data_IF_537533847077
#
_entry.id   IF_537533847077
#
_cell.length_a   1.000
_cell.length_b   1.000
_cell.length_c   1.000
_cell.angle_alpha   90.00
_cell.angle_beta   90.00
_cell.angle_gamma   90.00
#
_symmetry.space_group_name_H-M   'P 1'
#
loop_
_entity.id
_entity.type
_entity.pdbx_description
1 polymer ?
#
# COMPACT_ATOMS: atom_id res chain seq x y z
N UNK A 1 -8.73 -15.10 -20.67
CA UNK A 1 -9.25 -15.53 -19.52
C UNK A 1 -8.45 -15.82 -18.76
N UNK A 2 -7.27 -16.67 -19.03
CA UNK A 2 -6.18 -17.52 -18.21
C UNK A 2 -5.64 -16.36 -17.40
N UNK A 3 -5.47 -15.07 -17.88
CA UNK A 3 -4.37 -13.99 -17.20
C UNK A 3 -5.18 -13.33 -16.17
N UNK A 4 -6.52 -13.37 -16.04
CA UNK A 4 -7.27 -12.60 -14.87
C UNK A 4 -6.88 -13.37 -13.71
N UNK A 5 -6.93 -14.68 -13.25
CA UNK A 5 -6.51 -15.44 -12.23
C UNK A 5 -5.06 -15.21 -11.72
N UNK A 6 -4.10 -15.03 -12.63
CA UNK A 6 -2.75 -14.41 -12.19
C UNK A 6 -2.82 -13.33 -11.48
N UNK A 7 -3.11 -12.48 -12.14
CA UNK A 7 -3.45 -10.82 -11.30
C UNK A 7 -3.98 -10.89 -10.03
N UNK A 8 -5.45 -11.84 -9.92
CA UNK A 8 -6.12 -11.71 -8.34
C UNK A 8 -5.07 -11.91 -7.86
N UNK A 9 -4.26 -13.99 -7.92
CA UNK A 9 -3.52 -14.26 -7.25
C UNK A 9 -1.94 -13.31 -6.66
N UNK A 10 -1.62 -12.48 -7.62
CA UNK A 10 -0.82 -11.19 -7.36
C UNK A 10 -1.12 -10.83 -6.96
N UNK A 11 -2.26 -10.41 -6.79
CA UNK A 11 -2.92 -8.74 -6.16
C UNK A 11 -3.23 -9.08 -4.49
N UNK A 12 -3.55 -10.82 -4.50
CA UNK A 12 -3.49 -10.95 -3.01
C UNK A 12 -1.92 -11.65 -2.40
N UNK A 13 -1.12 -12.02 -3.16
CA UNK A 13 0.19 -12.01 -2.61
C UNK A 13 1.14 -10.60 -2.07
N UNK A 14 0.74 -9.65 -2.96
CA UNK A 14 1.18 -8.81 -2.79
C UNK A 14 0.18 -8.12 -1.14
N UNK A 15 -0.84 -7.91 -1.10
CA UNK A 15 -1.82 -7.80 -0.27
C UNK A 15 -1.16 -8.34 1.16
N UNK A 16 -0.69 -9.51 1.11
CA UNK A 16 0.01 -10.81 2.41
C UNK A 16 0.94 -10.16 2.46
N UNK A 17 2.24 -9.21 1.46
CA UNK A 17 3.18 -8.89 1.80
C UNK A 17 3.24 -7.48 3.00
N UNK A 18 1.84 -6.71 2.99
CA UNK A 18 1.56 -5.67 3.94
C UNK A 18 1.98 -5.92 5.30
N UNK A 19 1.10 -7.41 6.04
CA UNK A 19 0.82 -7.01 7.33
C UNK A 19 2.33 -7.94 7.84
N UNK A 20 3.00 -8.49 6.99
CA UNK A 20 4.16 -9.56 6.95
C UNK A 20 5.51 -8.59 7.10
N UNK A 21 5.44 -7.36 6.49
CA UNK A 21 6.01 -6.21 6.11
C UNK A 21 6.52 -5.51 7.78
N UNK A 22 4.83 -5.28 7.92
CA UNK A 22 4.70 -3.94 9.56
C UNK A 22 5.22 -5.32 10.43
N UNK A 23 5.13 -6.31 10.45
CA UNK A 23 5.67 -7.61 11.56
C UNK A 23 7.55 -7.29 11.45
N UNK A 24 7.97 -7.57 10.58
CA UNK A 24 9.37 -7.66 10.17
C UNK A 24 9.80 -6.10 10.33
N UNK A 25 9.30 -4.68 10.24
CA UNK A 25 9.58 -3.54 10.24
C UNK A 25 9.63 -3.09 12.27
N UNK A 26 8.90 -4.01 12.36
CA UNK A 26 8.62 -3.90 14.02
C UNK A 26 9.51 -4.59 14.93
N UNK A 27 9.78 -5.87 14.50
CA UNK A 27 11.46 -5.94 14.99
C UNK A 27 12.28 -5.12 14.98
N UNK A 28 12.73 -4.83 13.56
CA UNK A 28 13.84 -4.00 13.48
C UNK A 28 13.37 -2.85 14.25
N UNK A 29 12.58 -2.04 14.44
CA UNK A 29 11.97 -0.75 15.42
C UNK A 29 12.75 -0.87 16.54
N UNK A 30 12.08 -2.27 17.36
CA UNK A 30 12.42 -2.23 18.47
C UNK A 30 13.94 -3.05 18.21
N UNK A 31 14.64 -3.24 18.00
CA UNK A 31 16.55 -3.34 17.83
C UNK A 31 17.15 -1.71 17.83
N UNK A 32 16.47 -0.75 16.62
CA UNK A 32 16.88 0.39 16.65
C UNK A 32 16.37 1.75 17.69
N UNK A 33 15.08 1.25 18.53
CA UNK A 33 14.40 1.73 19.45
C UNK A 33 13.97 3.29 18.85
N UNK A 34 13.41 3.06 17.29
CA UNK A 34 12.81 4.50 16.53
C UNK A 34 11.85 3.52 14.95
N UNK A 35 10.84 3.37 15.54
CA UNK A 35 9.64 3.62 14.36
C UNK A 35 10.33 3.96 13.07
N UNK A 36 10.35 5.41 13.00
CA UNK A 36 10.77 5.85 11.48
C UNK A 36 12.14 5.40 11.05
N UNK A 37 13.23 5.32 12.06
CA UNK A 37 14.48 4.76 11.95
C UNK A 37 14.33 3.49 10.78
N UNK A 38 13.62 2.27 11.37
CA UNK A 38 12.75 1.17 10.96
C UNK A 38 12.41 1.56 9.37
N UNK A 39 11.31 2.15 9.81
CA UNK A 39 11.17 2.47 7.67
C UNK A 39 11.82 2.83 6.74
N UNK A 40 12.60 3.68 7.56
CA UNK A 40 13.90 4.23 6.67
C UNK A 40 14.93 3.37 6.46
N UNK A 41 15.48 2.31 7.14
CA UNK A 41 15.72 1.44 7.33
C UNK A 41 15.20 0.06 5.89
N UNK A 42 13.74 0.32 5.72
CA UNK A 42 12.94 -1.02 5.41
C UNK A 42 12.87 -0.18 3.91
N UNK A 43 12.63 1.34 3.90
CA UNK A 43 12.63 2.05 2.17
C UNK A 43 14.25 1.88 1.49
N UNK A 44 14.95 1.71 2.55
CA UNK A 44 16.44 1.73 1.86
C UNK A 44 16.67 0.53 1.00
N UNK A 45 16.38 -1.18 2.15
CA UNK A 45 16.69 -2.23 1.77
C UNK A 45 16.06 -2.76 -0.06
N UNK A 46 14.42 -1.84 0.51
CA UNK A 46 13.25 -2.27 -0.74
C UNK A 46 14.12 -0.84 -2.12
N UNK A 47 14.95 -0.06 -1.70
CA UNK A 47 15.17 0.65 -2.56
C UNK A 47 16.05 0.20 -3.27
N UNK A 48 17.49 -0.46 -2.82
CA UNK A 48 18.15 -1.46 -3.42
C UNK A 48 17.86 -2.61 -4.16
N UNK A 49 16.88 -3.53 -3.66
CA UNK A 49 16.07 -4.69 -3.90
C UNK A 49 15.32 -4.33 -5.48
N UNK A 50 14.60 -3.37 -5.79
CA UNK A 50 13.94 -2.62 -7.02
C UNK A 50 15.28 -2.23 -7.69
N UNK A 51 16.42 -1.74 -7.06
CA UNK A 51 17.70 -1.41 -8.01
C UNK A 51 17.66 -2.52 -8.43
N UNK A 52 18.42 -3.48 -8.07
CA UNK A 52 18.89 -4.44 -8.56
C UNK A 52 17.89 -5.59 -9.68
N UNK A 53 16.53 -5.89 -9.02
CA UNK A 53 15.49 -5.86 -9.62
C UNK A 53 15.21 -4.92 -11.36
N UNK A 54 15.72 -3.73 -11.02
CA UNK A 54 15.51 -2.75 -12.55
C UNK A 54 16.57 -3.30 -13.64
N UNK A 55 17.77 -3.48 -13.01
CA UNK A 55 18.97 -4.25 -13.43
C UNK A 55 19.38 -5.65 -13.86
N UNK A 56 18.28 -6.45 -13.33
CA UNK A 56 18.16 -7.98 -14.40
C UNK A 56 16.56 -8.27 -14.95
N UNK A 57 15.81 -7.32 -15.18
CA UNK A 57 14.51 -7.09 -15.36
C UNK A 57 14.79 -6.11 -16.97
N UNK A 58 16.02 -6.59 -17.27
CA UNK A 58 15.92 -5.41 -18.72
C UNK A 58 15.29 -4.14 -18.65
N UNK A 59 15.07 -3.48 -17.65
CA UNK A 59 14.38 -2.05 -18.10
C UNK A 59 14.92 -1.16 -18.73
N UNK A 60 14.39 -0.42 -19.45
CA UNK A 60 15.07 0.77 -20.30
C UNK A 60 15.77 1.90 -19.56
N UNK A 61 17.11 1.90 -18.71
CA UNK A 61 17.50 2.54 -17.92
C UNK A 61 17.74 3.86 -18.36
N UNK A 62 17.70 4.01 -20.00
CA UNK A 62 18.04 5.30 -20.85
C UNK A 62 16.60 6.42 -20.99
N UNK A 63 15.39 5.90 -20.53
CA UNK A 63 14.35 6.68 -19.92
C UNK A 63 14.40 7.32 -18.63
N UNK A 64 15.36 7.03 -17.80
CA UNK A 64 15.54 7.88 -16.39
C UNK A 64 15.51 9.76 -16.91
N UNK A 65 16.18 9.72 -17.50
CA UNK A 65 15.83 10.78 -18.00
C UNK A 65 14.65 11.45 -17.81
N UNK A 66 13.44 10.79 -18.51
CA UNK A 66 12.04 11.13 -18.79
C UNK A 66 11.49 11.81 -17.90
N UNK A 67 11.90 10.99 -16.34
CA UNK A 67 11.15 11.12 -14.98
C UNK A 67 11.18 12.94 -14.82
N UNK A 68 12.14 13.68 -15.07
CA UNK A 68 11.75 15.09 -15.01
C UNK A 68 10.57 15.69 -15.66
N UNK A 69 9.88 14.87 -16.73
CA UNK A 69 8.84 14.94 -17.76
C UNK A 69 7.64 14.67 -16.39
N UNK A 70 7.89 13.88 -15.72
CA UNK A 70 6.44 13.80 -14.84
C UNK A 70 5.82 14.36 -13.95
N UNK A 71 4.33 14.48 -14.02
CA UNK A 71 3.65 15.85 -13.37
C UNK A 71 3.81 15.70 -11.96
N UNK A 72 3.83 16.57 -10.87
CA UNK A 72 4.31 16.76 -9.87
C UNK A 72 3.94 15.57 -8.84
N UNK A 73 2.91 15.53 -9.04
CA UNK A 73 1.94 14.68 -8.12
C UNK A 73 2.62 12.89 -8.22
N UNK A 74 3.22 12.70 -9.36
CA UNK A 74 3.58 11.60 -9.21
C UNK A 74 5.15 11.69 -8.56
N UNK A 75 5.48 12.45 -7.87
CA UNK A 75 6.68 12.47 -6.64
C UNK A 75 6.67 12.43 -5.64
N UNK A 76 4.99 12.19 -5.44
CA UNK A 76 4.67 12.13 -3.64
C UNK A 76 4.14 10.72 -3.64
N UNK A 77 4.39 9.74 -4.62
CA UNK A 77 4.14 8.24 -4.40
C UNK A 77 5.46 7.83 -3.46
N UNK A 78 6.69 7.90 -3.45
CA UNK A 78 7.44 7.85 -2.33
C UNK A 78 6.99 8.12 -0.99
N UNK A 79 6.59 9.30 -0.30
CA UNK A 79 5.94 10.33 0.90
C UNK A 79 4.88 9.36 1.46
N UNK A 80 3.91 9.19 0.24
CA UNK A 80 2.38 8.44 0.45
C UNK A 80 2.97 6.51 1.13
N UNK A 81 3.69 6.21 0.72
CA UNK A 81 4.49 4.69 1.02
C UNK A 81 5.23 4.81 2.11
N UNK A 82 5.96 6.08 2.18
CA UNK A 82 6.65 6.29 3.17
C UNK A 82 5.77 6.74 5.06
N UNK A 83 4.68 6.77 4.80
CA UNK A 83 3.65 7.56 5.66
C UNK A 83 3.09 6.19 6.00
N UNK A 84 3.06 5.50 4.66
CA UNK A 84 1.99 4.10 4.92
C UNK A 84 3.01 2.70 5.95
N UNK A 85 3.89 2.83 5.70
CA UNK A 85 4.66 1.90 6.44
C UNK A 85 5.31 2.05 7.75
N UNK A 86 5.22 3.71 8.11
CA UNK A 86 6.22 3.97 9.44
C UNK A 86 4.85 3.94 10.29
N UNK A 87 3.42 4.86 9.82
CA UNK A 87 2.10 3.77 10.18
C UNK A 87 1.76 3.37 10.63
N UNK A 88 2.00 1.82 9.89
CA UNK A 88 2.06 0.64 9.96
C UNK A 88 2.90 0.11 11.21
N UNK A 89 4.13 0.41 10.66
CA UNK A 89 5.17 -0.14 12.17
C UNK A 89 4.57 0.58 13.80
N UNK A 90 4.09 1.58 13.82
CA UNK A 90 3.83 2.26 14.89
C UNK A 90 2.73 1.80 15.27
N UNK A 91 1.35 1.10 14.45
CA UNK A 91 0.18 0.86 14.49
C UNK A 91 0.01 -0.41 14.76
N UNK A 92 0.55 -1.24 14.30
CA UNK A 92 0.84 -2.62 14.86
C UNK A 92 1.28 -3.17 15.83
N UNK A 93 1.55 -2.36 17.00
CA UNK A 93 2.26 -2.83 18.29
C UNK A 93 0.57 -2.56 18.85
N UNK A 94 0.36 -1.77 18.83
CA UNK A 94 -1.12 -0.78 19.32
C UNK A 94 -2.27 -1.41 19.48
N UNK A 95 -2.95 -1.96 18.01
CA UNK A 95 -3.74 -1.78 17.39
C UNK A 95 -3.88 -3.67 17.00
N UNK A 96 -2.58 -4.26 16.76
CA UNK A 96 -2.25 -5.51 16.65
C UNK A 96 -2.61 -5.30 14.83
N UNK A 97 -1.64 -6.78 14.20
CA UNK A 97 -2.16 -6.73 12.77
C UNK A 97 -3.24 -6.73 12.11
N UNK A 98 -4.66 -7.33 12.79
CA UNK A 98 -5.66 -7.43 11.92
C UNK A 98 -6.46 -6.60 12.29
N UNK A 99 -6.32 -5.50 13.49
CA UNK A 99 -7.11 -4.29 13.24
C UNK A 99 -6.43 -2.96 12.30
N UNK A 100 -4.90 -3.56 12.22
CA UNK A 100 -4.41 -2.26 11.61
C UNK A 100 -5.28 -2.44 10.06
N UNK A 101 -4.93 -3.60 9.37
CA UNK A 101 -5.13 -3.52 8.59
C UNK A 101 -5.93 -3.76 7.64
N UNK A 102 -7.40 -4.07 8.79
CA UNK A 102 -8.92 -3.68 8.16
C UNK A 102 -8.89 -2.27 8.07
N UNK A 103 -8.63 -1.39 9.30
CA UNK A 103 -8.72 -0.17 9.44
C UNK A 103 -8.13 0.42 7.78
N UNK A 104 -6.21 0.26 7.58
CA UNK A 104 -6.23 0.59 6.16
C UNK A 104 -6.68 -0.17 5.27
N UNK A 105 -7.57 -0.76 4.67
CA UNK A 105 -8.40 -1.55 3.44
C UNK A 105 -9.77 -0.70 3.44
N UNK A 106 -10.15 -0.23 4.97
CA UNK A 106 -11.39 0.62 5.02
C UNK A 106 -11.27 1.85 4.94
N UNK A 107 -10.10 2.79 4.55
CA UNK A 107 -9.34 4.06 4.49
C UNK A 107 -9.25 3.81 3.05
N UNK A 108 -8.58 2.79 2.59
CA UNK A 108 -8.43 3.09 0.99
C UNK A 108 -9.50 2.61 0.48
N UNK A 109 -10.74 2.16 0.47
CA UNK A 109 -11.62 2.34 -0.37
C UNK A 109 -12.56 3.18 0.24
N UNK A 110 -12.59 3.82 0.94
CA UNK A 110 -13.43 5.27 0.94
C UNK A 110 -12.31 6.37 0.04
N UNK A 111 -11.15 6.28 0.04
CA UNK A 111 -10.40 7.13 -1.05
C UNK A 111 -10.25 6.77 -2.37
N UNK A 112 -10.59 5.47 -2.48
CA UNK A 112 -10.64 4.38 -3.44
C UNK A 112 -12.24 5.14 -4.33
N UNK A 113 -13.20 5.48 -3.42
CA UNK A 113 -14.06 5.93 -4.15
C UNK A 113 -14.33 7.42 -4.85
N UNK A 114 -13.66 8.37 -4.14
CA UNK A 114 -13.45 9.86 -4.37
C UNK A 114 -12.30 9.73 -5.71
N UNK A 115 -11.49 8.93 -5.67
CA UNK A 115 -10.57 8.52 -6.66
C UNK A 115 -11.22 8.03 -8.10
N UNK A 116 -12.24 7.18 -7.78
CA UNK A 116 -12.95 6.61 -9.27
C UNK A 116 -13.84 7.21 -9.58
N UNK A 117 -14.57 8.16 -8.70
CA UNK A 117 -16.31 8.87 -9.22
C UNK A 117 -15.81 10.14 -9.51
N UNK A 118 -14.78 10.86 -9.30
CA UNK A 118 -13.91 12.42 -10.38
C UNK A 118 -12.92 11.88 -11.23
N UNK A 119 -12.51 11.01 -11.80
CA UNK A 119 -11.58 10.43 -12.54
C UNK A 119 -9.99 11.29 -11.90
N UNK A 120 -9.85 11.49 -10.90
CA UNK A 120 -8.36 12.03 -9.80
C UNK A 120 -7.60 11.27 -10.28
N UNK A 121 -6.46 11.69 -10.38
CA UNK A 121 -4.95 11.41 -11.11
C UNK A 121 -5.03 10.60 -12.28
N UNK A 122 -5.76 10.97 -13.40
CA UNK A 122 -5.98 10.39 -14.50
C UNK A 122 -6.29 8.80 -14.90
N UNK A 123 -7.26 8.45 -13.78
CA UNK A 123 -8.06 6.63 -13.94
C UNK A 123 -9.40 6.80 -14.63
N UNK A 124 -9.85 6.17 -14.92
CA UNK A 124 -10.92 6.09 -15.85
C UNK A 124 -12.14 6.20 -14.93
N UNK A 125 -12.80 7.48 -15.01
CA UNK A 125 -13.92 7.40 -14.34
C UNK A 125 -14.76 5.70 -13.83
N UNK A 126 -15.20 5.81 -12.68
CA UNK A 126 -16.04 4.84 -12.69
C UNK A 126 -17.35 5.38 -11.66
N UNK A 127 -18.52 5.48 -11.85
CA UNK A 127 -19.53 5.75 -11.33
C UNK A 127 -19.80 5.51 -10.03
N UNK A 128 -20.05 5.40 -8.57
CA UNK A 128 -20.55 4.99 -7.49
C UNK A 128 -21.82 4.35 -7.85
N UNK A 129 -21.87 3.12 -8.15
CA UNK A 129 -22.75 2.19 -7.72
C UNK A 129 -23.51 2.32 -6.04
N UNK A 130 -24.43 2.11 -5.86
CA UNK A 130 -25.23 0.92 -4.58
C UNK A 130 -24.44 0.20 -4.19
N UNK A 131 -24.08 -0.64 -5.18
CA UNK A 131 -23.56 -2.00 -5.21
C UNK A 131 -22.05 -1.85 -4.42
N UNK A 132 -21.34 -1.30 -4.78
CA UNK A 132 -19.77 -0.59 -4.06
C UNK A 132 -20.08 0.52 -3.03
N UNK A 133 -21.28 1.10 -3.02
CA UNK A 133 -21.22 1.75 -1.25
C UNK A 133 -21.40 0.37 -0.52
N UNK A 134 -22.23 -0.06 -0.87
CA UNK A 134 -22.77 -1.62 0.27
C UNK A 134 -21.64 -2.47 0.63
N UNK A 135 -20.89 -2.55 -0.59
CA UNK A 135 -19.07 -3.66 -0.16
C UNK A 135 -18.74 -2.88 0.43
N UNK A 136 -18.10 -1.69 0.74
CA UNK A 136 -17.67 -0.55 1.60
C UNK A 136 -17.67 -0.76 2.87
N UNK A 137 -19.26 -0.77 3.18
CA UNK A 137 -20.23 -0.72 4.52
C UNK A 137 -19.73 -2.22 5.08
N UNK A 138 -19.98 -3.19 4.49
CA UNK A 138 -19.01 -4.37 4.75
C UNK A 138 -17.96 -4.82 5.15
N UNK A 139 -16.86 -4.15 4.25
CA UNK A 139 -15.75 -3.97 4.67
C UNK A 139 -15.46 -3.36 6.34
N UNK A 140 -16.49 -2.08 6.61
CA UNK A 140 -16.48 -1.35 7.35
C UNK A 140 -17.61 -2.47 8.69
N UNK A 141 -18.13 -2.90 8.40
CA UNK A 141 -18.94 -4.10 9.29
C UNK A 141 -17.40 -4.94 9.82
N UNK A 142 -16.84 -5.52 8.64
CA UNK A 142 -15.90 -6.58 8.87
C UNK A 142 -14.88 -6.06 10.28
N UNK A 143 -14.37 -4.52 9.88
CA UNK A 143 -13.82 -3.95 11.06
C UNK A 143 -14.19 -4.13 12.27
N UNK A 144 -15.55 -3.58 12.38
CA UNK A 144 -16.70 -3.40 14.05
C UNK A 144 -15.92 -4.98 14.58
N UNK A 145 -16.45 -5.85 13.86
CA UNK A 145 -16.40 -7.27 14.26
C UNK A 145 -15.13 -7.74 14.69
N UNK A 146 -13.90 -7.43 13.88
CA UNK A 146 -12.41 -7.37 14.14
C UNK A 146 -12.24 -6.62 15.32
N UNK A 147 -12.90 -5.58 15.47
CA UNK A 147 -12.49 -4.95 16.79
C UNK A 147 -12.78 -5.69 17.75
N UNK A 148 -14.01 -6.14 18.06
CA UNK A 148 -15.15 -6.64 19.04
C UNK A 148 -14.38 -7.92 19.72
N UNK A 149 -13.79 -9.08 18.79
CA UNK A 149 -13.19 -10.02 19.11
C UNK A 149 -11.80 -10.32 18.70
#
# INVERSE_FOLDING_TARGET
>A
MSNIYFYILLALAAGAMMPTQAATNNKMAGVVDSPILAAFISFFVGTVALFVYMLLSGSPLGNISSAKDAPAIAWIGGLLGAFFVTAAVMLVPRLGVAMTFSLVIAGQMIVTLIIDHFGLLGVPVKEVSLARVFGILLIAGGVVLIRKF
#
